data_IF_665057713958
#
_entry.id   IF_665057713958
#
_cell.length_a   1.000
_cell.length_b   1.000
_cell.length_c   1.000
_cell.angle_alpha   90.00
_cell.angle_beta   90.00
_cell.angle_gamma   90.00
#
_symmetry.space_group_name_H-M   'P 1'
#
loop_
_entity.id
_entity.type
_entity.pdbx_description
1 polymer ?
#
# COMPACT_ATOMS: atom_id res chain seq x y z
N UNK A 1 -38.56 -1.71 12.00
CA UNK A 1 -37.71 -1.12 10.68
C UNK A 1 -37.25 -2.50 10.74
N UNK A 2 -36.82 -3.00 9.10
CA UNK A 2 -36.03 -4.01 8.55
C UNK A 2 -34.79 -3.62 8.80
N UNK A 3 -34.30 -5.15 9.41
CA UNK A 3 -33.24 -5.29 9.99
C UNK A 3 -31.91 -5.50 8.80
N UNK A 4 -31.95 -5.17 7.77
CA UNK A 4 -30.81 -4.72 6.57
C UNK A 4 -30.40 -3.96 6.52
N UNK A 5 -30.87 -2.95 7.16
CA UNK A 5 -30.30 -0.88 7.08
C UNK A 5 -29.27 -0.68 7.55
N UNK A 6 -28.66 -1.74 8.63
CA UNK A 6 -27.32 -2.14 8.71
C UNK A 6 -26.02 -2.53 8.08
N UNK A 7 -26.41 -3.43 7.01
CA UNK A 7 -25.80 -4.18 6.64
C UNK A 7 -25.05 -3.36 5.67
N UNK A 8 -25.19 -2.30 5.20
CA UNK A 8 -24.40 -1.66 4.07
C UNK A 8 -23.13 -0.76 4.41
N UNK A 9 -23.11 -0.95 5.87
CA UNK A 9 -21.69 -0.48 6.75
C UNK A 9 -20.50 -0.98 6.78
N UNK A 10 -20.94 -2.76 6.76
CA UNK A 10 -20.06 -3.87 6.38
C UNK A 10 -19.70 -3.66 5.12
N UNK A 11 -20.55 -3.37 3.92
CA UNK A 11 -20.19 -3.75 2.16
C UNK A 11 -19.21 -2.33 2.36
N UNK A 12 -19.56 -1.02 2.66
CA UNK A 12 -18.36 -0.08 2.78
C UNK A 12 -17.69 -0.64 3.21
N UNK A 13 -17.54 -0.96 4.51
CA UNK A 13 -15.81 -1.40 5.00
C UNK A 13 -15.33 -2.05 3.97
N UNK A 14 -15.71 -2.91 3.75
CA UNK A 14 -14.83 -4.11 2.39
C UNK A 14 -15.09 -4.01 1.42
N UNK A 15 -15.28 -2.70 0.95
CA UNK A 15 -14.84 -1.82 -0.70
C UNK A 15 -13.86 -1.28 0.31
N UNK A 16 -13.77 -0.17 1.08
CA UNK A 16 -12.51 0.33 1.72
C UNK A 16 -11.30 -0.22 2.10
N UNK A 17 -11.65 -1.69 2.50
CA UNK A 17 -10.42 -2.62 2.96
C UNK A 17 -10.02 -2.89 1.37
N UNK A 18 -11.03 -3.56 0.61
CA UNK A 18 -10.69 -4.17 -0.57
C UNK A 18 -9.58 -2.71 -1.51
N UNK A 19 -10.13 -1.91 -1.53
CA UNK A 19 -9.08 -0.88 -2.25
C UNK A 19 -7.83 -0.36 -1.55
N UNK A 20 -7.61 -0.26 0.13
CA UNK A 20 -6.70 -0.10 0.80
C UNK A 20 -5.69 -1.36 0.46
N UNK A 21 -5.95 -2.89 0.06
CA UNK A 21 -5.08 -4.20 -0.24
C UNK A 21 -5.17 -3.87 -1.84
N UNK A 22 -6.04 -3.62 -2.70
CA UNK A 22 -5.62 -2.76 -4.08
C UNK A 22 -4.36 -2.21 -3.96
N UNK A 23 -4.49 -0.77 -3.41
CA UNK A 23 -3.27 0.00 -3.40
C UNK A 23 -1.91 -0.42 -2.77
N UNK A 24 -2.35 -1.53 -1.56
CA UNK A 24 -0.66 -2.00 -0.87
C UNK A 24 -0.26 -2.98 -1.86
N UNK A 25 -0.97 -3.77 -3.05
CA UNK A 25 -0.51 -4.74 -3.85
C UNK A 25 0.19 -3.71 -4.69
N UNK A 26 -0.64 -2.79 -5.41
CA UNK A 26 0.16 -2.01 -6.27
C UNK A 26 1.21 -1.11 -5.56
N UNK A 27 1.81 -1.06 -4.73
CA UNK A 27 2.58 -0.67 -3.76
C UNK A 27 3.83 -1.93 -4.12
N UNK A 28 3.52 -2.73 -3.03
CA UNK A 28 4.89 -4.12 -3.49
C UNK A 28 5.13 -4.58 -4.65
N UNK A 29 4.09 -4.14 -5.91
CA UNK A 29 4.60 -4.24 -7.07
C UNK A 29 5.39 -3.18 -8.38
N UNK A 30 5.40 -2.02 -7.14
CA UNK A 30 6.03 -0.89 -7.93
C UNK A 30 7.48 -1.08 -7.21
N UNK A 31 7.78 -1.64 -5.59
CA UNK A 31 9.01 -2.02 -5.15
C UNK A 31 9.65 -2.97 -6.02
N UNK A 32 9.03 -4.12 -6.41
CA UNK A 32 9.90 -5.07 -6.99
C UNK A 32 10.27 -4.46 -8.46
N UNK A 33 9.23 -3.46 -9.05
CA UNK A 33 9.84 -2.98 -10.42
C UNK A 33 10.85 -1.96 -10.13
N UNK A 34 11.07 -1.47 -9.17
CA UNK A 34 12.11 0.02 -8.38
C UNK A 34 13.53 -1.19 -8.53
N UNK A 35 13.18 -2.37 -7.53
CA UNK A 35 14.45 -3.02 -7.36
C UNK A 35 14.85 -3.54 -8.84
N UNK A 36 13.72 -4.28 -9.59
CA UNK A 36 14.17 -4.67 -11.05
C UNK A 36 14.96 -3.73 -12.14
N UNK A 37 14.49 -2.55 -11.84
CA UNK A 37 14.96 -1.25 -12.90
C UNK A 37 15.86 -0.11 -12.50
N UNK A 38 15.87 0.02 -10.98
CA UNK A 38 16.83 1.37 -10.37
C UNK A 38 17.36 0.58 -9.34
N UNK A 39 17.86 -0.75 -9.45
CA UNK A 39 18.66 -1.46 -8.18
C UNK A 39 19.34 -1.08 -7.06
N UNK A 40 20.50 0.31 -7.61
CA UNK A 40 21.11 1.25 -6.78
C UNK A 40 20.32 2.32 -6.43
N UNK A 41 18.67 2.88 -6.53
CA UNK A 41 18.47 3.58 -5.96
C UNK A 41 17.47 2.81 -4.98
N UNK A 42 16.90 1.98 -5.43
CA UNK A 42 15.85 0.28 -4.10
C UNK A 42 17.03 0.20 -3.22
N UNK A 43 18.42 -0.21 -3.23
CA UNK A 43 19.42 -0.26 -2.17
C UNK A 43 19.57 0.88 -1.45
N UNK A 44 19.59 2.42 -1.94
CA UNK A 44 19.90 3.30 -1.24
C UNK A 44 18.32 3.59 -0.43
N UNK A 45 17.73 3.56 -0.98
CA UNK A 45 16.16 3.60 0.12
C UNK A 45 16.54 2.40 1.16
N UNK A 46 16.34 1.41 1.14
CA UNK A 46 17.12 0.51 2.36
C UNK A 46 17.96 0.75 2.61
N UNK A 47 19.00 0.87 2.80
CA UNK A 47 19.57 1.56 3.39
C UNK A 47 20.03 2.39 4.52
N UNK A 48 18.76 3.55 4.09
CA UNK A 48 18.74 4.57 4.88
C UNK A 48 16.97 4.31 5.43
N UNK A 49 16.04 2.83 5.54
CA UNK A 49 15.11 2.74 5.82
C UNK A 49 13.85 3.46 5.41
N UNK A 50 14.29 4.03 4.57
CA UNK A 50 13.18 5.05 3.44
C UNK A 50 12.03 4.02 2.73
N UNK A 51 10.49 4.63 3.57
CA UNK A 51 9.43 3.90 2.81
C UNK A 51 8.96 4.59 1.92
N UNK A 52 8.84 4.72 0.54
CA UNK A 52 8.58 5.48 -0.43
C UNK A 52 6.97 5.22 -0.35
N UNK A 53 6.74 4.08 0.23
CA UNK A 53 5.24 3.91 -0.14
C UNK A 53 3.97 4.82 0.17
N UNK A 54 4.14 5.50 0.79
CA UNK A 54 3.42 6.68 1.46
C UNK A 54 3.17 7.31 0.67
N UNK A 55 4.30 7.97 -0.71
CA UNK A 55 4.50 9.09 -1.46
C UNK A 55 3.89 8.36 -2.39
N UNK A 56 4.50 7.32 -2.66
CA UNK A 56 3.35 7.16 -4.41
C UNK A 56 1.90 5.90 -4.10
N UNK A 57 2.21 5.63 -2.56
CA UNK A 57 0.33 5.55 -2.35
C UNK A 57 -0.72 7.00 -2.79
N UNK A 58 0.22 8.21 -2.08
CA UNK A 58 -0.69 9.06 -3.14
C UNK A 58 -0.59 9.68 -4.31
N UNK A 59 0.28 9.19 -4.90
CA UNK A 59 0.20 9.25 -6.39
C UNK A 59 -0.23 8.54 -7.04
N UNK A 60 -0.59 7.39 -6.50
CA UNK A 60 -1.93 6.31 -7.51
C UNK A 60 -2.78 6.82 -7.17
N UNK A 61 -3.45 7.23 -6.03
CA UNK A 61 -5.02 7.26 -5.42
C UNK A 61 -5.04 8.83 -6.06
N UNK A 62 -3.98 10.02 -6.29
CA UNK A 62 -4.89 11.21 -6.90
C UNK A 62 -4.27 11.19 -8.65
N UNK A 63 -4.01 9.91 -9.17
CA UNK A 63 -3.22 10.01 -10.79
C UNK A 63 -1.97 10.98 -10.82
N UNK A 64 -1.45 11.71 -10.03
CA UNK A 64 -0.70 12.87 -9.53
C UNK A 64 -1.01 14.08 -10.16
N UNK A 65 -2.13 13.76 -9.90
CA UNK A 65 -3.17 15.20 -10.08
C UNK A 65 -2.48 16.49 -9.28
N UNK A 66 -1.88 16.44 -8.17
CA UNK A 66 -2.03 17.55 -6.69
C UNK A 66 0.15 17.45 -6.86
N UNK A 67 0.78 16.33 -7.89
CA UNK A 67 2.22 15.79 -7.56
C UNK A 67 3.29 16.57 -8.65
N UNK A 68 2.38 16.56 -10.09
CA UNK A 68 2.70 17.28 -11.27
C UNK A 68 2.56 18.70 -11.81
N UNK A 69 3.05 19.16 -12.27
CA UNK A 69 2.66 20.30 -13.29
C UNK A 69 1.55 19.79 -14.41
N UNK A 70 0.77 21.33 -14.66
CA UNK A 70 -0.22 20.77 -15.54
C UNK A 70 0.03 20.08 -16.77
N UNK A 71 1.10 20.55 -17.56
CA UNK A 71 1.64 20.34 -18.93
C UNK A 71 1.91 18.97 -18.34
N UNK A 72 2.92 18.38 -17.41
CA UNK A 72 3.02 17.46 -17.93
C UNK A 72 1.77 16.21 -17.63
N UNK A 73 1.04 16.88 -16.52
CA UNK A 73 -0.30 15.95 -16.04
C UNK A 73 -1.08 15.07 -17.36
N UNK A 74 -0.83 16.13 -17.99
CA UNK A 74 -2.27 16.42 -19.48
C UNK A 74 -1.70 14.90 -19.72
N UNK A 75 -0.17 14.80 -20.53
CA UNK A 75 0.48 13.70 -20.91
C UNK A 75 0.08 12.36 -20.57
N UNK A 76 0.64 12.84 -19.23
CA UNK A 76 0.27 10.96 -18.17
C UNK A 76 -1.15 10.54 -18.27
N UNK A 77 -2.14 11.49 -18.30
CA UNK A 77 -3.70 11.21 -18.51
C UNK A 77 -3.95 10.99 -19.93
N UNK A 78 -3.69 11.51 -21.16
CA UNK A 78 -3.54 10.82 -21.98
C UNK A 78 -2.87 9.60 -22.39
N UNK A 79 -1.75 9.14 -21.99
CA UNK A 79 -1.51 7.53 -22.25
C UNK A 79 -1.63 6.89 -21.13
N UNK A 80 -2.68 7.70 -19.51
CA UNK A 80 -3.55 6.43 -18.97
C UNK A 80 -4.57 6.13 -19.55
N UNK A 81 -5.50 7.18 -20.27
CA UNK A 81 -6.36 6.86 -20.67
C UNK A 81 -6.53 5.69 -22.11
N UNK A 82 -5.36 5.80 -23.24
CA UNK A 82 -5.13 4.94 -24.43
C UNK A 82 -4.25 3.69 -23.21
N UNK A 83 -3.83 3.61 -22.50
CA UNK A 83 -3.38 1.90 -22.05
C UNK A 83 -3.61 1.60 -20.78
N UNK A 84 -4.27 2.40 -19.99
CA UNK A 84 -4.52 2.09 -18.21
C UNK A 84 -3.81 2.04 -17.28
N UNK A 85 -3.79 1.72 -16.40
CA UNK A 85 -3.39 1.80 -15.11
C UNK A 85 -1.68 0.71 -14.73
N UNK A 86 -1.21 0.91 -16.15
CA UNK A 86 0.16 -0.02 -16.33
C UNK A 86 1.50 1.74 -16.64
N UNK A 87 0.35 2.67 -16.98
CA UNK A 87 1.35 3.84 -17.39
C UNK A 87 1.53 4.44 -16.06
N UNK A 88 0.38 4.46 -15.10
CA UNK A 88 0.74 5.01 -13.87
C UNK A 88 2.28 4.48 -13.39
N UNK A 89 2.33 3.25 -13.23
CA UNK A 89 3.62 2.76 -12.50
C UNK A 89 4.92 3.09 -13.37
N UNK A 90 4.72 3.12 -14.97
CA UNK A 90 5.80 3.53 -15.59
C UNK A 90 6.10 5.36 -15.17
N UNK A 91 5.33 5.94 -15.00
CA UNK A 91 5.71 7.44 -14.60
C UNK A 91 5.96 7.56 -13.58
N UNK A 92 5.68 6.81 -12.21
CA UNK A 92 6.24 6.41 -10.93
C UNK A 92 7.61 5.98 -11.27
N UNK A 93 7.84 5.00 -11.71
CA UNK A 93 9.30 5.03 -12.01
C UNK A 93 10.45 5.73 -12.85
N UNK A 94 9.73 6.75 -13.86
CA UNK A 94 10.43 7.37 -14.77
C UNK A 94 10.47 8.73 -14.14
N UNK A 95 9.80 9.08 -12.90
CA UNK A 95 10.18 10.03 -11.85
C UNK A 95 11.30 9.95 -11.44
N UNK A 96 11.36 8.55 -10.40
CA UNK A 96 12.70 8.20 -10.11
C UNK A 96 14.00 8.01 -10.60
N UNK A 97 13.71 7.29 -11.91
CA UNK A 97 14.97 7.40 -12.46
C UNK A 97 15.38 9.06 -13.18
N UNK A 98 14.60 9.66 -13.29
CA UNK A 98 14.88 11.56 -13.57
C UNK A 98 15.65 11.85 -12.27
N UNK A 99 15.18 11.54 -10.96
CA UNK A 99 15.74 12.18 -10.12
C UNK A 99 16.65 11.30 -9.22
N UNK A 100 17.24 10.65 -9.91
CA UNK A 100 18.05 9.27 -9.13
C UNK A 100 19.33 9.95 -8.79
N UNK A 101 19.86 10.15 -9.34
CA UNK A 101 21.06 11.12 -8.67
C UNK A 101 21.43 12.12 -8.05
N UNK A 102 19.86 13.45 -7.82
CA UNK A 102 20.04 13.71 -7.17
C UNK A 102 19.60 13.27 -5.47
N UNK A 103 18.55 11.84 -5.86
CA UNK A 103 18.86 11.34 -4.37
C UNK A 103 19.59 10.58 -3.88
N UNK A 104 20.44 10.08 -4.35
CA UNK A 104 21.76 9.24 -4.19
C UNK A 104 22.96 10.33 -3.47
N UNK A 105 22.41 11.77 -3.52
CA UNK A 105 23.54 12.49 -3.05
C UNK A 105 23.01 12.93 -1.06
N UNK A 106 22.08 12.23 -1.15
CA UNK A 106 21.05 12.75 -0.22
C UNK A 106 21.29 11.40 0.73
N UNK A 107 22.06 11.63 2.37
CA UNK A 107 22.56 10.65 3.10
C UNK A 107 21.56 10.54 4.46
N UNK A 108 20.49 11.89 4.58
CA UNK A 108 19.75 11.70 5.57
C UNK A 108 18.52 11.38 5.18
N UNK A 109 17.83 10.20 5.83
CA UNK A 109 16.35 9.31 5.80
C UNK A 109 15.34 10.62 5.71
N UNK A 110 15.23 11.66 6.74
CA UNK A 110 14.31 12.90 6.65
C UNK A 110 14.50 13.45 6.04
N UNK A 111 15.57 14.00 5.04
CA UNK A 111 15.59 14.98 4.17
C UNK A 111 15.24 14.13 2.72
N UNK A 112 15.62 12.57 2.47
CA UNK A 112 15.15 12.25 1.78
C UNK A 112 13.74 12.08 1.32
N UNK A 113 13.03 11.96 2.39
CA UNK A 113 11.37 12.21 2.56
C UNK A 113 11.18 13.53 2.26
N UNK A 114 11.36 14.27 2.61
CA UNK A 114 11.09 16.08 2.44
C UNK A 114 11.08 16.23 1.15
N UNK A 115 12.64 15.85 0.04
CA UNK A 115 13.09 15.52 -1.04
C UNK A 115 11.97 14.69 -2.32
N UNK A 116 11.70 14.13 -1.84
CA UNK A 116 10.49 12.40 -2.49
C UNK A 116 9.35 13.54 -2.67
N UNK A 117 8.58 14.31 -1.21
CA UNK A 117 8.16 14.72 -1.61
C UNK A 117 7.12 16.47 -2.47
N UNK A 118 8.61 16.97 -2.70
CA UNK A 118 8.87 17.68 -3.57
C UNK A 118 8.85 17.74 -4.96
N UNK A 119 10.02 16.74 -5.45
CA UNK A 119 10.73 17.19 -6.63
C UNK A 119 9.67 16.61 -7.57
N UNK A 120 8.58 15.78 -7.62
CA UNK A 120 7.82 15.41 -8.64
C UNK A 120 7.26 16.81 -8.98
N UNK A 121 7.29 18.13 -8.50
CA UNK A 121 6.55 19.05 -8.70
C UNK A 121 7.74 19.85 -9.43
N UNK A 122 9.07 19.46 -8.93
CA UNK A 122 10.32 20.45 -9.68
C UNK A 122 10.20 20.18 -10.86
N UNK A 123 9.56 18.89 -11.77
CA UNK A 123 10.06 18.22 -13.32
C UNK A 123 9.28 19.24 -14.03
N UNK A 124 9.59 19.68 -14.86
CA UNK A 124 9.69 20.84 -16.17
C UNK A 124 9.60 19.90 -17.36
N UNK A 125 10.78 18.87 -17.60
CA UNK A 125 10.62 18.64 -19.07
C UNK A 125 10.03 17.35 -18.89
N UNK A 126 8.82 17.37 -20.10
CA UNK A 126 7.68 16.44 -19.49
C UNK A 126 8.23 15.41 -20.95
N UNK A 127 8.37 16.07 -21.94
CA UNK A 127 9.26 14.93 -22.95
C UNK A 127 10.33 14.63 -23.11
N UNK A 128 11.33 14.75 -22.00
CA UNK A 128 12.57 13.94 -21.27
C UNK A 128 11.60 12.77 -20.12
N UNK A 129 10.63 13.05 -19.65
CA UNK A 129 10.23 12.11 -18.64
C UNK A 129 9.46 11.01 -19.69
N UNK A 130 8.36 11.39 -20.26
CA UNK A 130 7.93 10.23 -21.29
C UNK A 130 8.54 10.01 -22.20
N UNK A 131 10.05 10.37 -22.03
CA UNK A 131 10.76 9.58 -23.11
C UNK A 131 11.50 7.93 -22.36
N UNK A 132 12.38 8.92 -20.85
CA UNK A 132 12.21 7.77 -20.27
C UNK A 132 11.14 6.50 -20.10
N UNK A 133 9.78 6.92 -19.61
CA UNK A 133 8.56 6.23 -19.32
C UNK A 133 8.77 4.96 -20.39
N UNK A 134 8.38 5.24 -21.60
CA UNK A 134 8.62 4.53 -22.77
C UNK A 134 9.84 3.80 -23.64
N UNK A 135 11.02 4.04 -23.18
CA UNK A 135 12.08 3.84 -23.19
C UNK A 135 12.81 2.60 -23.02
N UNK A 136 13.15 3.51 -21.52
CA UNK A 136 13.51 2.66 -20.69
C UNK A 136 13.35 1.89 -19.96
N UNK A 137 12.07 1.84 -19.88
CA UNK A 137 11.10 0.80 -19.31
C UNK A 137 10.16 -0.19 -19.59
N UNK A 138 10.23 0.08 -21.03
CA UNK A 138 9.01 -1.02 -21.25
C UNK A 138 10.42 -2.72 -21.60
N UNK A 139 9.22 -3.57 -21.57
CA UNK A 139 8.46 -3.74 -21.54
C UNK A 139 7.52 -4.13 -20.18
N UNK A 140 5.94 -3.61 -19.80
CA UNK A 140 5.54 -3.69 -19.19
C UNK A 140 4.37 -4.79 -20.11
N UNK A 141 3.99 -5.96 -20.19
CA UNK A 141 2.74 -6.36 -20.42
C UNK A 141 1.76 -6.31 -19.29
N UNK A 142 0.54 -6.12 -19.63
CA UNK A 142 -0.59 -6.25 -18.69
C UNK A 142 -1.15 -7.96 -18.01
N UNK A 143 -0.22 -8.87 -18.94
CA UNK A 143 -0.53 -10.36 -18.43
C UNK A 143 0.36 -9.57 -16.53
N UNK A 144 1.87 -9.51 -16.89
CA UNK A 144 2.52 -9.82 -15.88
C UNK A 144 2.00 -8.56 -15.17
N UNK A 145 1.79 -7.62 -14.80
CA UNK A 145 1.01 -6.80 -14.04
C UNK A 145 -0.04 -7.47 -13.21
N UNK A 146 -1.06 -7.94 -14.17
CA UNK A 146 -2.29 -8.87 -13.50
C UNK A 146 -1.38 -10.12 -12.60
N UNK A 147 -0.77 -10.65 -13.21
CA UNK A 147 -0.25 -11.57 -12.36
C UNK A 147 0.28 -11.52 -11.15
N UNK A 148 0.99 -10.51 -11.51
CA UNK A 148 2.04 -9.93 -9.78
C UNK A 148 0.94 -9.51 -8.87
N UNK A 149 -0.03 -8.74 -9.64
CA UNK A 149 -0.94 -8.43 -8.44
C UNK A 149 -1.81 -9.29 -8.02
N UNK A 150 -2.48 -10.29 -8.72
CA UNK A 150 -3.46 -11.53 -8.12
C UNK A 150 -2.35 -12.44 -7.30
N UNK A 151 -0.60 -12.69 -7.40
CA UNK A 151 0.01 -12.75 -6.47
C UNK A 151 -0.21 -12.29 -4.93
N UNK A 152 0.43 -10.52 -4.61
CA UNK A 152 0.42 -10.34 -3.80
C UNK A 152 -0.71 -10.33 -2.80
N UNK A 153 -2.23 -9.65 -3.76
CA UNK A 153 -3.37 -10.04 -3.12
C UNK A 153 -3.45 -11.13 -2.67
N UNK A 154 -3.24 -12.21 -3.28
CA UNK A 154 -3.41 -13.73 -2.40
C UNK A 154 -2.51 -13.84 -1.34
N UNK A 155 -1.42 -13.10 -1.15
CA UNK A 155 -0.55 -13.56 -0.16
C UNK A 155 -1.20 -12.16 1.27
N UNK A 156 -1.45 -11.29 0.83
CA UNK A 156 -2.20 -10.22 1.59
C UNK A 156 -3.35 -10.86 2.26
N UNK A 157 -4.11 -11.50 1.55
CA UNK A 157 -5.42 -12.25 1.92
C UNK A 157 -4.55 -13.41 3.05
N UNK A 158 -3.85 -14.14 2.64
CA UNK A 158 -3.28 -15.30 3.15
C UNK A 158 -2.87 -14.68 4.58
N UNK A 159 -2.03 -13.64 4.77
CA UNK A 159 -1.82 -13.61 6.27
C UNK A 159 -2.99 -12.50 7.14
N UNK A 160 -3.89 -11.91 5.93
CA UNK A 160 -5.19 -11.62 7.05
C UNK A 160 -5.93 -12.69 7.37
N UNK A 161 -5.98 -14.04 6.83
CA UNK A 161 -6.63 -14.85 7.75
C UNK A 161 -5.97 -15.48 8.56
N UNK A 162 -4.52 -15.57 8.57
CA UNK A 162 -4.17 -16.07 9.57
C UNK A 162 -3.85 -14.97 10.73
N UNK A 163 -4.06 -13.92 10.80
CA UNK A 163 -4.63 -12.59 11.53
C UNK A 163 -5.45 -12.64 12.72
N UNK A 164 -6.55 -13.03 11.88
CA UNK A 164 -8.12 -13.35 12.25
C UNK A 164 -8.21 -14.79 13.25
N UNK A 165 -7.21 -15.38 12.75
CA UNK A 165 -7.12 -16.75 13.24
C UNK A 165 -6.67 -16.72 14.86
N UNK A 166 -5.69 -16.09 14.81
CA UNK A 166 -4.66 -15.87 15.83
C UNK A 166 -5.90 -15.00 16.80
N UNK A 167 -6.46 -13.85 16.45
CA UNK A 167 -7.56 -13.02 16.88
C UNK A 167 -8.75 -13.70 17.58
N UNK A 168 -9.00 -14.56 16.65
CA UNK A 168 -10.43 -15.88 17.28
C UNK A 168 -9.98 -16.58 18.25
N UNK A 169 -8.82 -17.30 17.52
CA UNK A 169 -7.99 -18.27 18.95
C UNK A 169 -7.81 -17.36 20.51
N UNK A 170 -7.14 -16.09 20.39
CA UNK A 170 -7.12 -15.47 21.43
C UNK A 170 -8.51 -14.90 22.70
N UNK A 171 -9.69 -14.43 21.62
CA UNK A 171 -10.78 -14.19 21.95
C UNK A 171 -10.93 -15.34 22.31
N UNK A 172 -11.17 -16.23 22.06
CA UNK A 172 -12.02 -17.44 22.88
C UNK A 172 -11.01 -18.16 24.09
N UNK A 173 -9.50 -17.97 23.83
CA UNK A 173 -8.97 -18.37 24.90
C UNK A 173 -9.29 -17.24 26.45
N UNK A 174 -9.47 -15.76 25.99
CA UNK A 174 -9.97 -14.84 26.82
C UNK A 174 -11.02 -14.77 27.41
N UNK A 175 -12.10 -15.64 26.66
CA UNK A 175 -13.44 -15.50 26.97
C UNK A 175 -13.66 -16.94 28.01
N UNK A 176 -12.44 -18.21 27.30
CA UNK A 176 -12.63 -19.32 28.48
C UNK A 176 -11.95 -18.83 30.06
N UNK A 177 -11.15 -18.01 29.93
CA UNK A 177 -10.43 -17.43 31.13
C UNK A 177 -11.27 -16.83 31.80
N UNK A 178 -12.25 -15.93 31.44
CA UNK A 178 -13.39 -15.01 32.25
C UNK A 178 -14.25 -15.92 32.06
N UNK A 179 -14.96 -16.51 31.71
CA UNK A 179 -15.95 -17.83 32.01
C UNK A 179 -15.49 -18.61 33.86
N UNK A 180 -14.21 -19.08 33.51
CA UNK A 180 -13.18 -19.97 34.68
C UNK A 180 -13.61 -19.24 35.63
N UNK A 181 -12.98 -17.37 35.67
CA UNK A 181 -12.84 -16.65 36.70
C UNK A 181 -14.26 -16.63 38.15
N UNK A 182 -15.08 -16.17 36.59
CA UNK A 182 -16.81 -16.32 36.90
C UNK A 182 -16.89 -17.57 37.60
N UNK A 183 -16.88 -18.43 37.38
CA UNK A 183 -17.63 -20.02 37.84
C UNK A 183 -16.44 -20.50 39.10
N UNK A 184 -15.34 -19.56 39.80
CA UNK A 184 -14.41 -19.33 40.72
C UNK A 184 -15.11 -18.54 41.73
N UNK A 185 -15.82 -17.29 41.28
CA UNK A 185 -16.08 -16.61 41.96
C UNK A 185 -17.18 -16.85 42.52
N UNK A 186 -18.23 -17.41 42.22
CA UNK A 186 -19.35 -18.19 42.00
C UNK A 186 -19.55 -19.33 43.32
N UNK A 187 -18.46 -20.25 42.75
CA UNK A 187 -18.16 -21.59 43.88
C UNK A 187 -17.62 -20.78 45.38
N UNK A 188 -17.17 -19.74 45.17
CA UNK A 188 -15.96 -19.22 46.69
C UNK A 188 -17.95 -19.06 47.57
N UNK A 189 -18.88 -18.39 46.66
CA UNK A 189 -20.08 -17.75 47.75
C UNK A 189 -21.05 -18.91 47.66
N UNK A 190 -20.66 -19.86 47.28
CA UNK A 190 -21.78 -21.01 47.58
C UNK A 190 -21.14 -22.02 48.79
N UNK A 191 -20.09 -22.09 49.29
CA UNK A 191 -19.06 -22.79 50.38
C UNK A 191 -19.70 -21.86 51.32
N UNK A 192 -19.26 -20.23 51.13
CA UNK A 192 -19.91 -19.62 52.32
C UNK A 192 -21.52 -19.40 53.35
N UNK A 193 -21.82 -19.93 51.65
CA UNK A 193 -23.50 -20.85 52.38
C UNK A 193 -23.65 -22.09 53.17
N UNK A 194 -22.77 -22.91 53.02
CA UNK A 194 -22.95 -24.37 53.18
C UNK A 194 -22.17 -24.64 55.05
N UNK A 195 -21.86 -23.53 55.61
CA UNK A 195 -21.25 -23.63 56.79
C UNK A 195 -22.02 -22.99 58.07
N UNK A 196 -22.96 -22.75 57.19
CA UNK A 196 -24.69 -22.67 58.79
C UNK A 196 -25.40 -23.78 59.18
#
# INVERSE_FOLDING_TARGET
MPQDYYTKTLISSQWDVVCVWMLQADQCVLKDFMAEKIPRLAAHFEEHSVDVSLITFNWFLVVFVESLPSDILLRVWDAFLYEGTKVIFRYALALFKYKEEDILKIHDSGEIYQYLRFFAKTISDGRKLTNIAFSDMNPFPMKLLRNRRALHLERLQGELRELEAQQREFVTESAQRKDLDTILVSEDDEELYSIS
#
